data_IF_015779988258
#
_entry.id   IF_015779988258
#
_cell.length_a   1.000
_cell.length_b   1.000
_cell.length_c   1.000
_cell.angle_alpha   90.00
_cell.angle_beta   90.00
_cell.angle_gamma   90.00
#
_symmetry.space_group_name_H-M   'P 1'
#
loop_
_entity.id
_entity.type
_entity.pdbx_description
1 polymer ?
#
# COMPACT_ATOMS: atom_id res chain seq x y z
N UNK A 1 -24.76 -4.98 -17.06
CA UNK A 1 -23.42 -3.72 -16.39
C UNK A 1 -24.23 -3.17 -14.84
N UNK A 2 -25.38 -2.29 -15.42
CA UNK A 2 -25.71 -1.85 -14.48
C UNK A 2 -25.83 -2.55 -12.64
N UNK A 3 -26.20 -3.80 -12.62
CA UNK A 3 -26.28 -4.36 -11.58
C UNK A 3 -25.23 -4.55 -10.69
N UNK A 4 -23.66 -5.11 -11.42
CA UNK A 4 -22.84 -4.78 -11.02
C UNK A 4 -22.19 -3.65 -10.15
N UNK A 5 -22.34 -2.72 -10.96
CA UNK A 5 -22.09 -0.97 -10.45
C UNK A 5 -22.94 -1.16 -8.57
N UNK A 6 -24.32 -1.25 -8.81
CA UNK A 6 -24.94 -1.38 -8.02
C UNK A 6 -24.57 -2.08 -6.25
N UNK A 7 -23.86 -3.51 -6.70
CA UNK A 7 -23.72 -4.21 -5.58
C UNK A 7 -22.71 -3.74 -5.33
N UNK A 8 -21.69 -3.15 -6.04
CA UNK A 8 -20.36 -3.01 -5.48
C UNK A 8 -20.58 -1.83 -4.86
N UNK A 9 -21.10 -0.78 -4.73
CA UNK A 9 -21.59 0.56 -4.23
C UNK A 9 -21.90 -0.12 -2.80
N UNK A 10 -23.31 -0.98 -2.89
CA UNK A 10 -23.74 -1.50 -1.62
C UNK A 10 -22.27 -2.22 -0.82
N UNK A 11 -21.41 -2.96 -1.56
CA UNK A 11 -20.23 -3.54 -0.66
C UNK A 11 -19.39 -2.54 -0.23
N UNK A 12 -18.95 -1.31 -0.70
CA UNK A 12 -17.91 -0.27 -0.24
C UNK A 12 -18.96 0.60 1.02
N UNK A 13 -20.16 0.58 0.31
CA UNK A 13 -20.83 1.73 2.14
C UNK A 13 -21.06 0.37 2.74
N UNK A 14 -20.95 -0.33 3.07
CA UNK A 14 -20.95 -1.13 4.15
C UNK A 14 -19.97 -1.48 4.67
N UNK A 15 -18.79 -1.76 4.04
CA UNK A 15 -17.34 -1.86 4.50
C UNK A 15 -17.04 -0.52 5.24
N UNK A 16 -17.41 0.86 4.41
CA UNK A 16 -17.11 1.72 5.53
C UNK A 16 -17.91 2.28 6.49
N UNK A 17 -19.28 1.60 6.81
CA UNK A 17 -20.34 1.74 8.13
C UNK A 17 -19.19 0.57 8.78
N UNK A 18 -18.80 -0.49 8.55
CA UNK A 18 -17.90 -1.18 9.61
C UNK A 18 -16.60 -0.39 9.94
N UNK A 19 -15.81 0.15 9.13
CA UNK A 19 -14.70 0.48 8.82
C UNK A 19 -14.59 2.16 8.54
N UNK A 20 -14.93 2.40 9.42
CA UNK A 20 -14.86 4.06 9.55
C UNK A 20 -13.68 4.87 9.47
N UNK A 21 -12.67 4.13 9.41
CA UNK A 21 -11.03 4.64 9.24
C UNK A 21 -11.21 4.94 7.66
N UNK A 22 -12.38 3.87 6.77
CA UNK A 22 -12.39 4.28 5.24
C UNK A 22 -13.59 5.20 4.60
N UNK A 23 -14.25 5.52 5.67
CA UNK A 23 -15.42 7.04 5.47
C UNK A 23 -15.05 8.00 3.93
N UNK A 24 -13.73 8.40 4.23
CA UNK A 24 -13.34 9.58 3.56
C UNK A 24 -12.55 8.98 2.19
N UNK A 25 -12.42 7.49 2.04
CA UNK A 25 -12.03 7.28 0.68
C UNK A 25 -13.18 6.82 -0.32
N UNK A 26 -12.30 7.04 -1.72
CA UNK A 26 -13.29 6.77 -2.49
C UNK A 26 -12.40 5.14 -3.06
N UNK A 27 -13.81 4.27 -2.89
CA UNK A 27 -13.36 2.41 -3.30
C UNK A 27 -13.79 2.41 -4.52
N UNK A 28 -13.31 1.91 -5.20
CA UNK A 28 -14.06 1.33 -6.35
C UNK A 28 -13.95 -0.23 -5.98
N UNK A 29 -13.39 -0.64 -5.31
CA UNK A 29 -14.19 -2.49 -4.61
C UNK A 29 -13.61 -2.51 -3.29
N UNK A 30 -13.69 -2.97 -2.21
CA UNK A 30 -13.68 -3.41 -0.91
C UNK A 30 -12.13 -4.02 -0.94
N UNK A 31 -11.22 -3.40 -0.18
CA UNK A 31 -9.42 -3.75 -0.54
C UNK A 31 -9.24 -4.62 0.34
N UNK A 32 -8.50 -5.59 0.83
CA UNK A 32 -8.18 -6.95 1.16
C UNK A 32 -7.01 -6.24 2.49
N UNK A 33 -7.39 -6.04 3.56
CA UNK A 33 -6.82 -5.17 4.67
C UNK A 33 -6.75 -6.70 5.71
N UNK A 34 -5.46 -7.17 5.97
CA UNK A 34 -4.76 -7.16 7.42
C UNK A 34 -4.45 -6.84 8.13
N UNK A 35 -5.05 -6.57 9.38
CA UNK A 35 -4.34 -6.09 11.04
C UNK A 35 -5.03 -4.57 11.02
N UNK A 36 -6.02 -4.39 10.24
CA UNK A 36 -6.61 -3.00 9.76
C UNK A 36 -6.64 -1.97 11.26
N UNK A 37 -6.27 -2.66 12.43
CA UNK A 37 -6.32 -1.74 13.43
C UNK A 37 -5.11 -1.43 13.33
N UNK A 38 -3.80 -1.68 12.89
CA UNK A 38 -2.57 -0.90 12.50
C UNK A 38 -2.40 -0.63 11.43
N UNK A 39 -3.40 0.00 10.67
CA UNK A 39 -3.67 0.91 9.43
C UNK A 39 -3.99 2.11 10.04
N UNK A 40 -2.86 3.15 9.48
CA UNK A 40 -3.87 4.73 9.45
C UNK A 40 -3.70 5.25 8.31
N UNK A 41 -4.60 6.03 7.77
CA UNK A 41 -5.13 6.48 6.61
C UNK A 41 -5.44 7.76 6.60
N UNK A 42 -5.37 8.69 6.03
CA UNK A 42 -5.28 10.22 6.09
C UNK A 42 -6.74 10.41 4.40
N UNK A 43 -7.02 11.58 4.71
CA UNK A 43 -7.95 11.78 3.75
C UNK A 43 -7.84 11.83 2.23
N UNK A 44 -8.88 11.95 1.39
CA UNK A 44 -8.85 12.08 0.15
C UNK A 44 -8.27 10.91 -0.78
N UNK A 45 -8.31 9.19 0.23
CA UNK A 45 -7.53 8.49 -0.76
C UNK A 45 -8.34 8.06 -2.00
N UNK A 46 -8.21 7.53 -2.76
CA UNK A 46 -8.60 6.60 -4.06
C UNK A 46 -7.92 5.41 -3.99
N UNK A 47 -8.72 4.17 -3.73
CA UNK A 47 -8.02 2.39 -4.03
C UNK A 47 -8.96 2.13 -4.69
N UNK A 48 -8.72 1.97 -5.86
CA UNK A 48 -8.73 0.62 -6.97
C UNK A 48 -9.09 -0.50 -6.17
N UNK A 49 -9.34 -1.22 -7.40
CA UNK A 49 -10.02 -2.54 -7.25
C UNK A 49 -8.63 -4.02 -6.84
N UNK A 50 -8.54 -4.70 -6.67
CA UNK A 50 -7.74 -5.89 -6.27
C UNK A 50 -6.67 -5.42 -5.31
N UNK A 51 -7.05 -4.23 -3.98
CA UNK A 51 -5.73 -4.22 -3.27
C UNK A 51 -5.54 -4.62 -2.19
N UNK A 52 -4.15 -4.85 -2.13
CA UNK A 52 -4.11 -5.75 -0.81
C UNK A 52 -3.34 -5.10 -0.14
N UNK A 53 -3.85 -5.48 1.46
CA UNK A 53 -2.70 -4.43 2.49
C UNK A 53 -2.91 -5.56 3.52
N UNK A 54 -1.82 -5.62 4.55
CA UNK A 54 -1.28 -6.54 5.37
C UNK A 54 -0.35 -5.43 6.40
N UNK A 55 -0.99 -5.00 7.47
CA UNK A 55 -0.24 -3.88 8.18
C UNK A 55 -0.23 -4.63 9.10
N UNK A 56 0.30 -5.84 9.40
CA UNK A 56 0.80 -6.45 10.97
C UNK A 56 2.17 -5.55 11.41
N UNK A 57 2.80 -5.17 10.74
CA UNK A 57 4.18 -4.05 10.74
C UNK A 57 3.67 -2.81 11.11
N UNK A 58 2.34 -2.58 11.06
CA UNK A 58 2.06 -0.83 10.96
C UNK A 58 2.09 -0.66 9.06
N UNK A 59 0.85 0.17 8.96
CA UNK A 59 1.05 0.70 7.49
C UNK A 59 0.52 2.22 8.00
N UNK A 60 1.10 3.29 7.18
CA UNK A 60 0.26 4.72 7.31
C UNK A 60 0.54 5.56 5.74
N UNK A 61 -0.79 5.90 5.56
CA UNK A 61 -1.39 6.51 4.56
C UNK A 61 -1.38 7.89 4.35
N UNK A 62 -0.80 8.60 3.95
CA UNK A 62 -0.84 10.14 4.09
C UNK A 62 -2.25 10.44 3.36
N UNK A 63 -2.72 11.96 3.08
CA UNK A 63 -4.15 12.37 2.30
C UNK A 63 -3.44 12.29 0.82
N UNK A 64 -4.65 12.51 0.30
CA UNK A 64 -4.35 12.28 -1.63
C UNK A 64 -3.34 11.81 -1.78
N UNK A 65 -3.42 10.27 -1.57
CA UNK A 65 -2.75 8.78 -2.00
C UNK A 65 -3.74 8.53 -3.22
N UNK A 66 -3.30 7.81 -4.16
CA UNK A 66 -4.41 6.86 -5.13
C UNK A 66 -3.38 5.49 -5.03
N UNK A 67 -4.09 4.72 -4.65
CA UNK A 67 -3.54 3.07 -4.86
C UNK A 67 -4.32 2.60 -6.27
N UNK A 68 -3.55 2.39 -7.16
CA UNK A 68 -3.57 1.89 -8.05
C UNK A 68 -4.39 0.29 -7.73
N UNK A 69 -5.05 0.17 -9.41
CA UNK A 69 -5.43 -1.63 -9.28
C UNK A 69 -4.20 -2.60 -9.03
N UNK A 70 -4.74 -3.53 -8.08
CA UNK A 70 -3.20 -4.54 -8.24
C UNK A 70 -2.51 -4.27 -6.97
N UNK A 71 -2.60 -3.36 -6.50
CA UNK A 71 -1.20 -2.54 -5.52
C UNK A 71 -1.17 -3.49 -4.42
N UNK A 72 -0.42 -3.90 -4.35
CA UNK A 72 0.28 -5.29 -2.43
C UNK A 72 1.59 -4.20 -1.77
N UNK A 73 0.63 -3.93 -0.50
CA UNK A 73 1.23 -3.12 0.79
C UNK A 73 1.48 -4.62 1.61
N UNK A 74 2.76 -4.68 2.16
CA UNK A 74 2.93 -5.83 2.70
C UNK A 74 4.19 -5.44 3.67
N UNK A 75 3.45 -5.05 5.47
CA UNK A 75 4.78 -4.49 6.27
C UNK A 75 5.34 -5.76 7.12
N UNK A 76 5.52 -7.13 6.34
CA UNK A 76 6.47 -7.89 7.06
C UNK A 76 7.01 -8.53 6.01
N UNK A 77 8.19 -9.28 6.36
CA UNK A 77 9.15 -10.36 5.36
C UNK A 77 9.55 -11.02 6.01
N UNK A 78 11.27 -11.89 5.83
CA UNK A 78 11.98 -12.19 6.44
C UNK A 78 13.23 -12.25 6.91
N UNK A 79 13.68 -12.65 8.06
CA UNK A 79 15.35 -12.37 8.56
C UNK A 79 16.26 -13.29 7.59
N UNK A 80 16.17 -12.80 6.21
CA UNK A 80 17.26 -13.40 5.38
C UNK A 80 18.64 -14.16 5.65
N UNK A 81 19.14 -13.66 7.48
CA UNK A 81 20.25 -13.39 8.18
C UNK A 81 20.15 -14.69 8.56
N UNK A 82 18.58 -14.88 9.07
CA UNK A 82 18.58 -16.35 9.73
C UNK A 82 18.34 -17.47 8.84
N UNK A 83 17.54 -17.37 7.74
CA UNK A 83 16.91 -18.07 6.91
C UNK A 83 17.66 -19.58 7.10
N UNK A 84 19.03 -19.92 6.61
CA UNK A 84 20.10 -20.90 6.29
C UNK A 84 20.28 -21.66 8.40
N UNK A 85 20.00 -21.00 8.97
CA UNK A 85 20.31 -21.53 10.50
C UNK A 85 19.22 -21.58 11.30
N UNK A 86 17.98 -21.12 10.43
CA UNK A 86 17.20 -21.52 11.88
C UNK A 86 16.54 -22.67 11.46
N UNK A 87 16.32 -22.94 12.80
CA UNK A 87 15.33 -24.48 13.29
C UNK A 87 14.16 -25.11 12.93
N UNK A 88 13.70 -25.91 12.78
CA UNK A 88 12.49 -26.73 12.15
C UNK A 88 11.25 -25.45 12.82
N UNK A 89 10.73 -24.92 12.61
CA UNK A 89 9.29 -24.20 12.92
C UNK A 89 9.21 -22.96 13.89
N UNK A 90 10.69 -22.24 13.47
CA UNK A 90 11.42 -20.95 14.52
C UNK A 90 10.80 -20.35 12.85
N UNK A 91 9.74 -19.18 13.63
CA UNK A 91 9.20 -18.10 13.19
C UNK A 91 10.80 -16.91 13.12
N UNK A 92 10.35 -16.84 11.69
CA UNK A 92 11.99 -15.38 11.39
C UNK A 92 11.30 -14.45 10.52
N UNK A 93 9.72 -13.94 10.84
CA UNK A 93 9.56 -13.17 10.42
C UNK A 93 9.48 -12.02 10.91
N UNK A 94 10.08 -10.76 10.18
CA UNK A 94 9.99 -9.06 10.36
C UNK A 94 9.12 -8.85 10.12
N UNK A 95 8.80 -7.99 10.69
CA UNK A 95 7.59 -6.50 10.58
C UNK A 95 7.83 -5.52 10.51
N UNK A 96 8.24 -4.76 9.82
CA UNK A 96 8.41 -3.04 9.87
C UNK A 96 7.79 -2.13 9.60
N UNK A 97 7.24 -0.87 9.79
CA UNK A 97 5.84 0.28 9.55
C UNK A 97 6.77 0.59 7.93
N UNK A 98 5.31 0.66 7.74
CA UNK A 98 5.40 1.21 5.97
C UNK A 98 4.61 2.64 6.10
N UNK A 99 5.51 3.90 5.28
CA UNK A 99 4.96 5.05 5.44
C UNK A 99 4.48 5.44 4.19
N UNK A 100 4.08 6.02 3.30
CA UNK A 100 3.71 6.66 2.55
C UNK A 100 2.72 8.15 2.34
N UNK A 101 3.90 8.90 1.78
CA UNK A 101 3.80 10.03 2.00
C UNK A 101 2.26 10.79 1.54
N UNK A 102 2.39 12.07 1.53
CA UNK A 102 1.45 12.36 0.97
C UNK A 102 1.39 12.83 -0.49
N UNK A 103 0.00 13.22 -0.97
CA UNK A 103 0.06 13.39 -2.50
C UNK A 103 1.26 12.23 -3.21
N UNK A 104 0.89 11.18 -3.15
CA UNK A 104 1.46 9.71 -3.97
C UNK A 104 0.45 9.20 -4.43
N UNK A 105 0.90 8.95 -6.02
CA UNK A 105 0.59 7.74 -6.87
C UNK A 105 1.27 6.68 -7.25
N UNK A 106 0.23 5.66 -6.70
CA UNK A 106 1.37 4.52 -6.64
C UNK A 106 0.28 3.67 -8.20
N UNK A 107 1.29 3.76 -8.80
CA UNK A 107 0.76 3.02 -10.00
C UNK A 107 0.22 1.39 -9.97
N UNK A 108 -0.69 0.82 -11.04
CA UNK A 108 -0.88 -0.33 -10.79
C UNK A 108 0.09 -1.76 -10.58
N UNK A 109 -0.23 -2.57 -9.60
CA UNK A 109 0.61 -3.75 -9.61
C UNK A 109 2.06 -3.50 -8.99
N UNK A 110 1.94 -2.22 -8.47
CA UNK A 110 3.13 -2.32 -7.91
C UNK A 110 3.00 -2.84 -6.34
N UNK A 111 4.69 -3.45 -6.26
CA UNK A 111 4.71 -4.08 -4.70
C UNK A 111 5.47 -2.87 -3.84
N UNK A 112 5.16 -2.63 -2.28
CA UNK A 112 5.72 -1.79 -1.31
C UNK A 112 6.00 -3.08 -0.44
N UNK A 113 7.52 -2.96 0.18
CA UNK A 113 7.91 -4.14 0.94
C UNK A 113 7.76 -3.42 2.45
N UNK A 114 7.83 -4.31 3.06
CA UNK A 114 8.24 -4.04 4.87
C UNK A 114 9.38 -3.06 4.95
N UNK A 115 9.12 -1.93 5.67
CA UNK A 115 9.91 -0.80 5.97
C UNK A 115 10.42 0.13 5.48
N UNK A 116 9.70 0.12 3.97
CA UNK A 116 9.62 1.38 3.21
C UNK A 116 8.80 2.55 3.84
N UNK A 117 9.34 3.39 3.23
CA UNK A 117 9.16 5.16 3.60
C UNK A 117 9.16 5.49 1.63
N UNK A 118 7.79 6.22 1.71
CA UNK A 118 7.83 6.69 0.34
C UNK A 118 7.78 8.69 0.58
N UNK A 119 8.39 9.27 0.17
CA UNK A 119 8.44 10.98 -0.18
C UNK A 119 7.17 10.92 -0.38
N UNK A 120 6.64 12.62 0.25
CA UNK A 120 5.47 13.12 -0.72
C UNK A 120 5.60 13.78 -2.13
N UNK A 121 4.72 13.98 -2.51
CA UNK A 121 4.31 14.29 -4.35
C UNK A 121 4.84 13.13 -4.60
N UNK A 122 5.20 11.98 -5.04
CA UNK A 122 5.83 11.29 -5.43
C UNK A 122 4.71 10.35 -6.63
N UNK A 123 5.12 10.07 -7.35
CA UNK A 123 4.80 8.75 -8.40
C UNK A 123 5.71 7.44 -8.68
N UNK A 124 5.12 6.08 -7.68
CA UNK A 124 5.40 5.19 -8.55
C UNK A 124 5.00 4.30 -9.33
N UNK A 125 5.73 4.33 -10.72
CA UNK A 125 5.42 3.56 -11.87
C UNK A 125 4.53 2.31 -11.67
N UNK A 126 4.05 1.79 -12.67
CA UNK A 126 2.99 0.26 -12.74
C UNK A 126 4.21 -0.67 -12.51
N UNK A 127 3.90 -1.65 -11.95
CA UNK A 127 4.69 -3.23 -11.93
C UNK A 127 6.26 -2.62 -10.83
N UNK A 128 6.04 -1.70 -10.51
CA UNK A 128 7.91 -1.31 -9.49
C UNK A 128 7.43 -2.24 -8.18
N UNK A 129 8.78 -2.26 -7.38
CA UNK A 129 9.04 -3.18 -6.12
C UNK A 129 9.29 -2.10 -5.51
N UNK A 130 9.06 -2.17 -4.61
CA UNK A 130 9.89 -0.88 -3.75
C UNK A 130 10.29 -1.44 -2.54
N UNK A 131 11.84 -1.45 -2.47
CA UNK A 131 12.73 -2.60 -1.37
C UNK A 131 13.27 -1.36 -0.54
N UNK A 132 13.22 -0.53 -0.45
CA UNK A 132 14.22 0.81 -0.15
C UNK A 132 13.83 1.90 0.46
N UNK A 133 13.81 2.79 0.71
CA UNK A 133 12.98 4.07 0.97
C UNK A 133 13.64 5.23 -0.29
N UNK A 134 12.54 5.77 -0.60
CA UNK A 134 12.33 6.45 -1.50
C UNK A 134 12.15 8.14 -0.99
N UNK A 135 13.14 8.80 -0.68
CA UNK A 135 12.95 10.05 -0.05
C UNK A 135 13.09 11.63 -0.54
N UNK A 136 13.81 11.14 -1.73
CA UNK A 136 13.07 12.59 -2.66
C UNK A 136 11.82 12.89 -3.18
N UNK A 137 11.21 14.02 -2.79
CA UNK A 137 10.18 14.22 -2.87
C UNK A 137 9.91 14.65 -4.50
N UNK A 138 8.48 15.14 -5.21
CA UNK A 138 8.10 15.14 -6.12
C UNK A 138 8.90 14.78 -7.12
N UNK A 139 9.41 13.20 -7.17
CA UNK A 139 9.96 12.35 -8.54
C UNK A 139 9.15 11.48 -8.30
N UNK A 140 9.48 10.83 -10.02
CA UNK A 140 9.00 9.53 -10.58
C UNK A 140 9.83 8.48 -10.48
N UNK A 141 9.46 7.64 -9.65
CA UNK A 141 10.15 5.80 -9.27
C UNK A 141 9.81 4.60 -10.10
N UNK A 142 10.24 4.05 -10.55
CA UNK A 142 10.10 3.06 -11.32
C UNK A 142 10.83 1.63 -11.23
N UNK A 143 10.98 0.59 -11.84
CA UNK A 143 11.42 -0.70 -11.89
C UNK A 143 11.65 -1.73 -10.84
N UNK A 144 12.55 -2.93 -10.47
CA UNK A 144 12.43 -3.77 -9.85
C UNK A 144 14.20 -4.18 -9.50
N UNK A 145 14.63 -3.46 -8.41
CA UNK A 145 13.61 -2.26 -7.76
C UNK A 145 13.68 -1.09 -7.96
N UNK A 146 12.71 -0.34 -7.58
CA UNK A 146 12.21 1.04 -7.89
C UNK A 146 13.68 1.93 -7.17
N UNK A 147 14.22 2.75 -8.68
CA UNK A 147 14.96 3.98 -8.52
C UNK A 147 14.06 4.81 -9.17
N UNK A 148 14.80 6.14 -8.47
CA UNK A 148 13.78 7.68 -9.51
C UNK A 148 15.01 7.41 -10.80
N UNK A 149 13.52 8.10 -11.71
CA UNK A 149 13.55 8.03 -12.99
C UNK A 149 13.92 9.57 -13.14
N UNK A 150 13.09 10.23 -12.73
CA UNK A 150 13.23 11.74 -12.46
C UNK A 150 12.79 12.59 -11.71
N UNK A 151 12.93 13.95 -11.57
CA UNK A 151 11.77 15.14 -10.71
C UNK A 151 10.96 15.51 -11.79
N UNK A 152 9.55 15.31 -11.22
CA UNK A 152 8.04 15.47 -11.64
C UNK A 152 8.28 17.01 -11.75
N UNK A 153 8.02 17.88 -12.64
CA UNK A 153 7.55 19.24 -12.60
C UNK A 153 6.22 19.72 -12.40
#
# INVERSE_FOLDING_TARGET
MMIGRIYRKIKTTLFKLIYPSFSAAVLYEVPRVYFKKRLKLGKRLCINDNVFINAIGGVTIGDNVVLSHGVTIVSTGLDTSRWINRKNGEDIHISRPIEVGANVWVGANVTICSGVKIAKNSIIAAGAVVTKDLIEEGCLYGGIPAKKIKQIE
#
